data_IF_885911445331
#
_entry.id   IF_885911445331
#
_cell.length_a   1.000
_cell.length_b   1.000
_cell.length_c   1.000
_cell.angle_alpha   90.00
_cell.angle_beta   90.00
_cell.angle_gamma   90.00
#
_symmetry.space_group_name_H-M   'P 1'
#
loop_
_entity.id
_entity.type
_entity.pdbx_description
1 polymer ?
#
# COMPACT_ATOMS: atom_id res chain seq x y z
N UNK A 1 6.61 -2.50 -6.57
CA UNK A 1 6.75 -2.48 -4.70
C UNK A 1 6.41 -1.22 -4.06
N UNK A 2 5.44 -1.53 -3.07
CA UNK A 2 4.91 0.00 -2.47
C UNK A 2 5.69 -0.05 -1.06
N UNK A 3 6.05 1.17 -0.41
CA UNK A 3 6.33 1.44 1.14
C UNK A 3 5.43 1.89 1.29
N UNK A 4 4.94 1.59 2.48
CA UNK A 4 4.20 2.30 3.67
C UNK A 4 5.21 3.45 4.44
N UNK A 5 4.79 4.30 4.42
CA UNK A 5 5.20 5.82 5.24
C UNK A 5 4.07 6.44 6.46
N UNK A 6 4.88 7.12 7.38
CA UNK A 6 3.89 7.97 8.01
C UNK A 6 3.00 8.74 7.84
N UNK A 7 3.00 8.93 6.54
CA UNK A 7 1.56 9.97 6.43
C UNK A 7 0.60 9.31 6.35
N UNK A 8 -0.64 10.32 6.95
CA UNK A 8 -1.80 9.93 7.00
C UNK A 8 -2.45 10.44 5.91
N UNK A 9 -3.25 9.64 5.14
CA UNK A 9 -4.60 9.92 3.83
C UNK A 9 -6.16 10.46 4.31
N UNK A 10 -6.78 11.33 3.99
CA UNK A 10 -7.77 11.14 3.97
C UNK A 10 -8.75 11.42 2.57
N UNK A 11 -8.80 11.85 1.63
CA UNK A 11 -8.86 12.07 0.14
C UNK A 11 -8.60 11.08 -0.69
N UNK A 12 -9.76 10.06 -0.46
CA UNK A 12 -9.80 8.72 -0.98
C UNK A 12 -11.01 8.54 -2.25
N UNK A 13 -10.37 7.73 -3.17
CA UNK A 13 -11.47 7.68 -4.23
C UNK A 13 -12.16 6.25 -4.67
N UNK A 14 -11.61 5.26 -4.79
CA UNK A 14 -12.50 4.02 -4.85
C UNK A 14 -11.14 2.47 -4.18
N UNK A 15 -11.78 1.67 -3.88
CA UNK A 15 -11.08 0.64 -3.31
C UNK A 15 -10.27 0.15 -4.89
N UNK A 16 -9.44 -0.38 -4.50
CA UNK A 16 -8.30 -0.80 -5.66
C UNK A 16 -7.43 -2.29 -5.69
N UNK A 17 -8.05 -2.53 -4.57
CA UNK A 17 -7.12 -4.20 -4.11
C UNK A 17 -7.25 -4.28 -2.40
N UNK A 18 -6.52 -5.66 -2.01
CA UNK A 18 -6.33 -5.91 -0.66
C UNK A 18 -5.49 -6.64 -1.13
N UNK A 19 -4.72 -7.16 0.40
CA UNK A 19 -4.10 -7.92 0.94
C UNK A 19 -4.46 -9.49 0.73
N UNK A 20 -3.67 -10.13 -0.60
CA UNK A 20 -4.47 -11.92 -0.74
C UNK A 20 -3.18 -12.88 0.17
N UNK A 21 -2.20 -12.68 0.55
CA UNK A 21 -1.21 -13.16 0.78
C UNK A 21 -0.39 -12.56 1.95
N UNK A 22 -0.47 -12.84 3.22
CA UNK A 22 0.96 -12.43 4.33
C UNK A 22 1.89 -13.13 4.06
N UNK A 23 3.12 -12.66 3.84
CA UNK A 23 4.64 -13.19 3.93
C UNK A 23 5.59 -12.49 3.95
N UNK A 24 6.35 -12.89 5.22
CA UNK A 24 7.98 -13.28 5.81
C UNK A 24 8.98 -12.93 4.62
N UNK A 25 8.60 -13.50 3.79
CA UNK A 25 9.39 -13.81 2.75
C UNK A 25 9.09 -12.65 1.93
N UNK A 26 10.86 -12.31 0.76
CA UNK A 26 10.41 -11.01 0.03
C UNK A 26 10.12 -11.36 -1.39
N UNK A 27 9.92 -12.78 -1.66
CA UNK A 27 9.62 -13.27 -2.94
C UNK A 27 8.20 -13.97 -3.14
N UNK A 28 6.96 -13.03 -3.26
CA UNK A 28 5.67 -14.17 -3.48
C UNK A 28 5.03 -13.34 -5.11
N UNK A 29 3.92 -14.22 -5.36
CA UNK A 29 3.73 -14.25 -6.77
C UNK A 29 2.53 -13.11 -6.02
N UNK A 30 1.85 -12.00 -6.72
CA UNK A 30 0.15 -11.65 -6.09
C UNK A 30 0.29 -10.39 -5.30
N UNK A 31 -0.90 -10.42 -4.92
CA UNK A 31 -0.35 -9.04 -3.62
C UNK A 31 -0.40 -9.54 -2.29
N UNK A 32 0.32 -9.37 -1.60
CA UNK A 32 1.31 -10.12 -0.92
C UNK A 32 1.56 -8.71 0.28
N UNK A 33 1.72 -8.70 1.64
CA UNK A 33 2.39 -7.91 2.64
C UNK A 33 3.03 -8.77 3.39
N UNK A 34 4.01 -8.25 3.96
CA UNK A 34 4.74 -8.53 5.43
C UNK A 34 4.76 -8.35 6.39
N UNK A 35 3.04 -6.90 6.64
CA UNK A 35 3.13 -6.34 7.77
C UNK A 35 1.76 -6.43 7.91
N UNK A 36 1.06 -6.60 6.99
CA UNK A 36 -0.83 -6.08 7.02
C UNK A 36 -1.17 -7.77 7.20
N UNK A 37 -2.56 -7.99 7.66
CA UNK A 37 -3.11 -8.96 7.55
C UNK A 37 -3.71 -8.94 5.72
N UNK A 38 -3.89 -10.41 5.98
CA UNK A 38 -5.01 -11.11 4.62
C UNK A 38 -6.02 -9.86 4.41
N UNK A 39 -6.51 -9.37 3.49
CA UNK A 39 -7.57 -8.43 3.21
C UNK A 39 -7.40 -6.55 3.71
N UNK A 40 -6.64 -6.88 3.75
CA UNK A 40 -6.28 -5.16 4.14
C UNK A 40 -6.31 -4.49 2.92
N UNK A 41 -7.49 -3.49 2.85
CA UNK A 41 -7.95 -2.99 1.79
C UNK A 41 -6.61 -2.07 0.92
N UNK A 42 -6.87 -1.14 0.09
CA UNK A 42 -6.32 -0.65 -1.23
C UNK A 42 -7.06 0.58 -1.47
N UNK A 43 -6.78 2.03 -1.59
CA UNK A 43 -7.36 2.88 -2.13
C UNK A 43 -6.77 3.28 -2.96
N UNK A 44 -6.90 4.25 -4.00
CA UNK A 44 -6.66 5.67 -4.85
C UNK A 44 -6.74 6.28 -4.55
N UNK A 45 -5.69 7.51 -4.24
CA UNK A 45 -5.82 8.62 -3.45
C UNK A 45 -6.01 9.96 -4.63
N UNK A 46 -7.12 10.56 -4.06
CA UNK A 46 -7.38 11.78 -5.12
C UNK A 46 -6.61 12.14 -5.78
N UNK A 47 -6.38 12.75 -7.23
CA UNK A 47 -5.89 13.20 -7.48
C UNK A 47 -3.66 12.84 -7.56
N UNK A 48 -3.54 11.48 -7.15
CA UNK A 48 -2.55 10.58 -7.28
C UNK A 48 -2.83 9.62 -8.29
N UNK A 49 -1.81 9.46 -9.23
CA UNK A 49 -1.68 8.20 -9.72
C UNK A 49 -1.44 6.96 -9.27
N UNK A 50 -2.33 5.86 -8.98
CA UNK A 50 -2.06 4.33 -8.43
C UNK A 50 -0.65 4.41 -8.69
N UNK A 51 0.44 4.46 -10.13
CA UNK A 51 1.28 4.09 -9.99
C UNK A 51 2.51 5.20 -9.13
N UNK A 52 2.21 5.96 -8.48
CA UNK A 52 2.80 7.41 -8.10
C UNK A 52 2.04 6.72 -6.29
N UNK A 53 1.16 6.79 -5.86
CA UNK A 53 1.17 6.18 -4.54
C UNK A 53 -0.23 5.77 -4.11
N UNK A 54 -0.83 5.06 -3.46
CA UNK A 54 -1.79 4.58 -2.73
C UNK A 54 -2.00 4.71 -1.57
N UNK A 55 -3.32 4.50 -0.21
CA UNK A 55 -3.53 4.50 0.83
C UNK A 55 -3.68 2.75 1.22
N UNK A 56 -3.57 2.98 2.25
CA UNK A 56 -3.51 1.27 2.84
C UNK A 56 -4.38 1.41 4.23
N UNK A 57 -4.99 0.91 4.22
CA UNK A 57 -6.04 0.98 5.73
C UNK A 57 -5.50 0.17 6.70
N UNK A 58 -5.25 1.05 7.95
CA UNK A 58 -3.86 0.16 8.67
C UNK A 58 -5.09 -0.02 9.96
N UNK A 59 -5.95 0.45 10.12
CA UNK A 59 -7.06 0.51 11.06
C UNK A 59 -8.73 0.91 10.22
N UNK A 60 -9.83 0.92 10.97
CA UNK A 60 -11.34 1.52 10.84
C UNK A 60 -11.16 3.00 10.16
N UNK A 61 -11.51 3.55 9.39
CA UNK A 61 -11.05 5.02 9.14
C UNK A 61 -10.16 5.17 9.04
N UNK A 62 -9.07 4.97 8.98
CA UNK A 62 -7.28 5.30 9.29
C UNK A 62 -6.71 4.68 7.74
N UNK A 63 -5.84 5.47 7.03
CA UNK A 63 -5.42 5.41 5.54
C UNK A 63 -3.83 5.62 6.09
N UNK A 64 -2.90 4.73 5.46
CA UNK A 64 -1.34 5.38 5.70
C UNK A 64 -0.90 5.07 3.96
N UNK A 65 -0.43 6.26 3.61
CA UNK A 65 0.11 6.60 2.11
C UNK A 65 1.05 5.34 1.95
N UNK A 66 1.09 4.57 1.15
CA UNK A 66 2.47 3.97 0.16
C UNK A 66 2.70 4.46 -0.84
N UNK A 67 3.90 4.54 -1.44
CA UNK A 67 4.38 4.72 -2.22
C UNK A 67 5.36 4.17 -3.03
N UNK A 68 5.34 4.31 -4.52
CA UNK A 68 5.65 3.55 -5.56
C UNK A 68 7.44 3.38 -5.47
N UNK A 69 8.08 2.61 -5.76
CA UNK A 69 9.35 2.95 -5.58
C UNK A 69 10.48 3.53 -4.72
N UNK A 70 11.22 2.37 -3.39
CA UNK A 70 11.59 2.92 -2.45
C UNK A 70 12.31 4.04 -2.61
N UNK A 71 12.61 5.34 -3.55
CA UNK A 71 13.34 6.68 -3.58
C UNK A 71 12.53 7.78 -2.65
N UNK A 72 12.45 7.45 -1.12
CA UNK A 72 11.74 8.47 -0.84
C UNK A 72 12.83 9.15 0.38
N UNK A 73 13.54 10.22 0.27
CA UNK A 73 14.33 10.87 0.36
C UNK A 73 13.86 12.15 2.08
N UNK A 74 13.09 11.14 2.65
CA UNK A 74 12.92 12.33 3.68
C UNK A 74 11.53 12.13 4.82
N UNK A 75 11.21 10.63 4.70
CA UNK A 75 10.48 10.35 5.61
C UNK A 75 11.02 8.94 6.41
N UNK A 76 10.45 9.23 7.70
CA UNK A 76 10.43 7.33 7.81
C UNK A 76 10.01 6.65 7.48
N UNK A 77 10.55 5.33 6.53
CA UNK A 77 10.13 4.67 5.96
C UNK A 77 9.02 3.44 7.49
N UNK A 78 8.01 2.60 7.28
CA UNK A 78 7.51 2.08 8.44
C UNK A 78 7.85 0.52 6.90
N UNK A 79 8.28 -0.15 7.10
CA UNK A 79 8.96 -1.50 6.02
C UNK A 79 7.63 -1.82 6.12
N UNK A 80 6.89 -2.08 4.66
CA UNK A 80 5.96 -2.70 4.45
C UNK A 80 5.90 -3.01 2.73
N UNK A 81 6.19 -4.42 2.36
CA UNK A 81 6.37 -4.35 0.82
C UNK A 81 4.78 -4.94 0.11
N UNK A 82 4.43 -4.25 -1.10
CA UNK A 82 3.59 -5.15 -1.44
C UNK A 82 3.53 -4.91 -2.79
N UNK A 83 3.37 -6.34 -3.62
CA UNK A 83 2.99 -6.09 -5.36
C UNK A 83 1.75 -5.63 -5.28
N UNK A 84 1.32 -4.78 -6.25
CA UNK A 84 -0.53 -4.72 -7.04
C UNK A 84 0.29 -5.32 -7.92
N UNK A 85 -0.37 -6.42 -8.41
CA UNK A 85 -0.90 -6.96 -9.79
C UNK A 85 -1.73 -6.25 -10.46
N UNK A 86 -2.09 -5.39 -11.49
CA UNK A 86 -2.74 -4.98 -12.25
C UNK A 86 -4.04 -5.90 -12.24
N UNK A 87 -5.25 -5.68 -12.15
CA UNK A 87 -6.20 -6.28 -12.44
C UNK A 87 -6.87 -6.38 -13.98
N UNK A 88 -6.59 -6.38 -15.30
CA UNK A 88 -6.76 -6.10 -16.47
C UNK A 88 -8.22 -5.69 -16.50
#
# INVERSE_FOLDING_TARGET
>A
MYEVIDENVSQLNRQIGHVTRYSDMESLSGNFSNAYPKGTKYYSIQGISTDEAIAVQVKDEIFKKAIRGGEYEGGTIIYCLFVLESVD
#
